data_IF_872470120989
#
_entry.id   IF_872470120989
#
_cell.length_a   1.000
_cell.length_b   1.000
_cell.length_c   1.000
_cell.angle_alpha   90.00
_cell.angle_beta   90.00
_cell.angle_gamma   90.00
#
_symmetry.space_group_name_H-M   'P 1'
#
loop_
_entity.id
_entity.type
_entity.pdbx_description
1 polymer ?
#
# COMPACT_ATOMS: atom_id res chain seq x y z
N UNK A 1 3.17 -15.83 -4.24
CA UNK A 1 3.11 -14.30 -3.22
C UNK A 1 4.45 -13.62 -3.30
N UNK A 2 4.96 -12.67 -4.18
CA UNK A 2 6.41 -12.38 -3.57
C UNK A 2 6.59 -12.01 -1.78
N UNK A 3 7.35 -12.78 -1.47
CA UNK A 3 7.55 -12.46 0.17
C UNK A 3 7.69 -10.85 0.42
N UNK A 4 6.61 -10.66 1.61
CA UNK A 4 6.42 -9.20 2.35
C UNK A 4 8.14 -8.42 2.81
N UNK A 5 8.97 -9.15 2.76
CA UNK A 5 10.29 -8.88 3.21
C UNK A 5 11.40 -8.08 1.93
N UNK A 6 10.64 -8.55 0.91
CA UNK A 6 11.04 -8.10 -0.41
C UNK A 6 10.99 -7.40 -0.89
N UNK A 7 9.96 -6.34 -0.47
CA UNK A 7 8.98 -5.33 -0.88
C UNK A 7 9.93 -4.01 -0.72
N UNK A 8 9.45 -3.10 -1.46
CA UNK A 8 10.02 -1.85 -1.74
C UNK A 8 9.36 -1.02 -0.30
N UNK A 9 9.97 -0.27 0.59
CA UNK A 9 9.38 0.47 1.91
C UNK A 9 8.33 0.99 1.81
N UNK A 10 7.73 1.62 0.47
CA UNK A 10 6.86 2.49 0.26
C UNK A 10 5.64 1.56 0.04
N UNK A 11 5.68 0.60 -1.20
CA UNK A 11 4.48 -0.71 -0.50
C UNK A 11 4.37 -1.40 0.39
N UNK A 12 5.44 -1.29 1.48
CA UNK A 12 5.27 -1.92 2.96
C UNK A 12 4.44 -0.77 4.07
N UNK A 13 4.82 0.32 3.45
CA UNK A 13 3.54 1.53 4.27
C UNK A 13 2.96 1.26 3.69
N UNK A 14 2.60 1.58 2.43
CA UNK A 14 1.06 1.50 1.66
C UNK A 14 0.13 0.14 2.20
N UNK A 15 1.00 -0.96 2.91
CA UNK A 15 -0.26 -2.13 3.00
C UNK A 15 -0.25 -2.28 4.31
N UNK A 16 0.71 -1.72 5.17
CA UNK A 16 0.27 -1.37 6.55
C UNK A 16 -1.45 -0.45 7.02
N UNK A 17 -0.74 0.65 6.44
CA UNK A 17 -1.89 1.55 5.38
C UNK A 17 -3.23 0.91 5.41
N UNK A 18 -3.14 0.06 4.55
CA UNK A 18 -4.58 -0.38 3.77
C UNK A 18 -5.21 -1.35 5.15
N UNK A 19 -4.41 -2.06 5.93
CA UNK A 19 -5.32 -2.99 6.97
C UNK A 19 -5.24 -1.92 7.91
N UNK A 20 -4.76 -0.79 8.28
CA UNK A 20 -5.21 0.06 9.34
C UNK A 20 -6.10 0.99 9.54
N UNK A 21 -6.24 1.34 8.03
CA UNK A 21 -7.70 1.87 7.36
C UNK A 21 -9.02 0.82 7.16
N UNK A 22 -9.08 -0.21 7.36
CA UNK A 22 -9.75 -1.34 7.01
C UNK A 22 -10.04 -1.09 8.44
N UNK A 23 -9.00 -2.14 9.04
CA UNK A 23 -9.67 -2.04 10.53
C UNK A 23 -10.14 -0.92 11.25
N UNK A 24 -10.04 0.69 11.18
CA UNK A 24 -10.33 1.49 11.68
C UNK A 24 -12.11 1.66 11.15
N UNK A 25 -11.83 1.85 9.73
CA UNK A 25 -13.31 1.65 9.18
C UNK A 25 -14.28 0.91 9.57
N UNK A 26 -14.29 -0.37 9.73
CA UNK A 26 -14.77 -1.45 10.21
C UNK A 26 -15.39 -1.20 11.76
N UNK A 27 -14.15 -0.90 12.85
CA UNK A 27 -14.74 -0.46 13.62
C UNK A 27 -15.52 0.64 13.88
N UNK A 28 -15.31 1.83 12.90
CA UNK A 28 -15.91 3.09 12.76
C UNK A 28 -17.46 2.79 12.43
N UNK A 29 -17.92 1.76 11.86
CA UNK A 29 -19.17 1.13 11.31
C UNK A 29 -20.00 0.71 12.18
N UNK A 30 -19.40 -0.60 13.38
CA UNK A 30 -19.71 -1.23 14.44
C UNK A 30 -19.89 0.15 15.17
N UNK A 31 -18.74 0.72 15.48
CA UNK A 31 -19.54 1.72 16.57
C UNK A 31 -20.87 2.94 16.39
N UNK A 32 -21.42 3.04 14.74
CA UNK A 32 -21.84 4.06 14.12
C UNK A 32 -23.40 2.78 14.94
N UNK A 33 -23.39 1.58 14.06
CA UNK A 33 -24.29 0.72 14.32
C UNK A 33 -24.68 0.18 15.56
N UNK A 34 -23.92 0.69 17.01
CA UNK A 34 -24.41 0.22 18.57
C UNK A 34 -24.77 1.37 18.87
N UNK A 35 -23.98 2.64 18.63
CA UNK A 35 -24.39 3.62 19.26
C UNK A 35 -26.12 4.52 18.13
N UNK A 36 -26.08 4.33 16.90
CA UNK A 36 -26.86 5.01 16.58
C UNK A 36 -26.41 6.65 16.17
N UNK A 37 -25.18 6.79 16.23
CA UNK A 37 -24.34 7.81 15.92
C UNK A 37 -23.71 8.08 14.59
N UNK A 38 -24.39 7.41 13.95
CA UNK A 38 -24.09 7.50 11.80
C UNK A 38 -25.27 8.31 11.34
N UNK A 39 -24.25 9.47 10.82
CA UNK A 39 -25.86 10.25 9.71
C UNK A 39 -25.23 8.58 8.23
N UNK A 40 -26.06 8.59 7.37
CA UNK A 40 -25.97 8.37 6.22
C UNK A 40 -25.05 7.81 5.15
N UNK A 41 -24.58 9.23 5.11
CA UNK A 41 -23.20 9.85 4.68
C UNK A 41 -22.08 9.32 5.14
N UNK A 42 -21.83 9.47 6.39
CA UNK A 42 -20.54 8.85 7.20
C UNK A 42 -20.52 7.09 7.21
N UNK A 43 -21.65 6.56 7.26
CA UNK A 43 -22.01 4.94 7.24
C UNK A 43 -21.61 4.46 5.57
N UNK A 44 -22.02 5.40 4.34
CA UNK A 44 -21.45 5.16 3.13
C UNK A 44 -20.30 5.34 2.53
N UNK A 45 -19.43 6.30 3.28
CA UNK A 45 -17.93 6.62 3.17
C UNK A 45 -17.23 5.66 3.92
N UNK A 46 -17.28 5.16 5.18
CA UNK A 46 -16.76 3.93 5.59
C UNK A 46 -17.04 2.59 5.44
N UNK A 47 -17.94 2.40 4.82
CA UNK A 47 -18.27 1.47 4.06
C UNK A 47 -17.71 0.90 2.69
N UNK A 48 -17.60 2.44 1.86
CA UNK A 48 -16.64 2.72 0.13
C UNK A 48 -15.21 2.62 0.87
N UNK A 49 -14.76 2.91 2.14
CA UNK A 49 -13.68 2.99 2.35
C UNK A 49 -13.37 1.45 2.75
N UNK A 50 -14.09 0.65 3.42
CA UNK A 50 -13.86 -0.42 3.72
C UNK A 50 -13.19 -1.69 2.44
N UNK A 51 -14.36 -1.33 0.84
CA UNK A 51 -14.08 -2.02 0.37
C UNK A 51 -12.75 -1.80 -0.65
N UNK A 52 -12.59 -0.47 -0.48
CA UNK A 52 -11.23 0.32 -1.07
C UNK A 52 -10.11 -0.54 -0.12
N UNK A 53 -10.03 -0.60 1.14
CA UNK A 53 -8.80 -0.92 1.57
C UNK A 53 -8.76 -2.56 1.84
N UNK A 54 -9.69 -3.42 1.53
CA UNK A 54 -9.93 -4.51 1.22
C UNK A 54 -9.36 -5.12 -0.31
N UNK A 55 -9.59 -4.29 -0.94
CA UNK A 55 -8.93 -4.46 -2.79
C UNK A 55 -7.77 -4.26 -2.45
N UNK A 56 -7.09 -3.22 -1.86
CA UNK A 56 -6.16 -2.62 -1.74
C UNK A 56 -4.91 -4.04 -0.93
N UNK A 57 -5.47 -4.28 0.03
CA UNK A 57 -4.86 -5.64 1.02
C UNK A 57 -4.81 -6.41 -0.18
N UNK A 58 -5.45 -7.04 -0.94
CA UNK A 58 -6.31 -8.32 -1.48
C UNK A 58 -4.67 -8.28 -2.72
N UNK A 59 -5.24 -6.86 -3.58
CA UNK A 59 -4.12 -6.99 -4.80
C UNK A 59 -2.59 -6.14 -4.81
N UNK A 60 -2.59 -5.83 -3.65
CA UNK A 60 -1.05 -4.92 -3.58
C UNK A 60 0.05 -6.08 -3.34
N UNK A 61 -0.10 -7.43 -2.81
CA UNK A 61 0.59 -8.31 -3.04
C UNK A 61 1.06 -9.12 -4.39
N UNK A 62 0.20 -8.60 -5.42
CA UNK A 62 0.37 -8.91 -6.97
C UNK A 62 1.03 -8.19 -7.87
N UNK A 63 1.18 -6.89 -7.16
CA UNK A 63 1.65 -5.48 -7.68
C UNK A 63 3.00 -4.97 -7.17
N UNK A 64 3.08 -5.64 -5.56
CA UNK A 64 4.12 -5.06 -5.20
C UNK A 64 5.65 -5.07 -5.80
N UNK A 65 6.48 -4.04 -5.74
CA UNK A 65 7.44 -4.39 -6.76
C UNK A 65 8.81 -4.96 -5.49
N UNK A 66 9.85 -5.65 -6.46
CA UNK A 66 10.61 -6.37 -5.70
C UNK A 66 12.02 -5.12 -5.26
N UNK A 67 12.33 -5.07 -3.76
CA UNK A 67 13.28 -4.01 -3.54
C UNK A 67 14.82 -4.22 -3.85
N UNK A 68 15.05 -5.18 -4.12
CA UNK A 68 16.21 -6.26 -4.77
C UNK A 68 16.75 -6.10 -6.15
N UNK A 69 15.15 -6.38 -7.16
CA UNK A 69 15.37 -5.87 -8.66
C UNK A 69 15.51 -4.66 -9.02
N UNK A 70 15.10 -3.41 -8.32
CA UNK A 70 14.51 -2.37 -8.04
C UNK A 70 16.47 -1.65 -7.74
N UNK A 71 16.95 -1.64 -6.58
CA UNK A 71 18.15 -1.41 -6.36
C UNK A 71 19.18 -1.94 -7.29
N UNK A 72 19.03 -2.89 -8.07
CA UNK A 72 20.08 -3.65 -8.79
C UNK A 72 19.81 -3.00 -10.45
N UNK A 73 18.53 -2.38 -10.36
CA UNK A 73 18.54 -1.51 -11.59
C UNK A 73 19.22 -0.58 -11.79
N UNK A 74 19.10 0.22 -10.07
CA UNK A 74 19.29 1.49 -9.73
C UNK A 74 21.11 1.53 -10.01
N UNK A 75 21.61 0.38 -9.45
CA UNK A 75 23.07 -0.12 -9.42
C UNK A 75 23.83 0.24 -10.93
N UNK A 76 23.05 -0.75 -11.81
CA UNK A 76 22.88 -0.54 -13.41
C UNK A 76 23.07 0.82 -13.56
N UNK A 77 22.10 1.52 -13.90
CA UNK A 77 22.03 2.67 -14.15
C UNK A 77 22.90 3.81 -13.64
N UNK A 78 23.29 3.55 -12.49
CA UNK A 78 24.78 4.34 -11.99
C UNK A 78 25.86 3.88 -12.51
N UNK A 79 26.38 2.50 -12.62
CA UNK A 79 27.99 2.33 -13.67
C UNK A 79 27.09 3.03 -15.08
N UNK A 80 25.84 2.87 -15.57
CA UNK A 80 26.17 3.57 -16.89
C UNK A 80 26.33 4.86 -17.20
N UNK A 81 25.58 5.27 -16.23
CA UNK A 81 26.04 6.97 -15.82
C UNK A 81 27.31 7.33 -15.52
N UNK A 82 28.34 6.32 -14.51
CA UNK A 82 29.47 6.73 -14.73
C UNK A 82 30.64 6.26 -15.83
N UNK A 83 30.14 4.97 -16.44
CA UNK A 83 31.32 4.73 -17.82
C UNK A 83 30.92 6.15 -18.86
N UNK A 84 29.67 6.46 -18.98
CA UNK A 84 29.39 7.69 -20.18
C UNK A 84 30.22 9.08 -19.58
N UNK A 85 30.78 8.80 -18.41
CA UNK A 85 31.43 10.34 -17.79
C UNK A 85 32.37 9.93 -17.65
N UNK A 86 33.06 8.61 -17.75
CA UNK A 86 34.54 8.59 -17.68
C UNK A 86 34.89 8.36 -19.45
N UNK A 87 34.31 8.51 -20.49
CA UNK A 87 34.17 8.57 -21.34
C UNK A 87 34.38 9.81 -22.28
N UNK A 88 34.34 10.80 -20.97
CA UNK A 88 34.04 12.26 -21.38
C UNK A 88 35.62 12.72 -21.01
#
# INVERSE_FOLDING_TARGET
MKNFSSWLPNYKFGYIAAWAALLLCVIAIVFMLVTGEGSGTSMFFAGFMVVNAAILVVMMPRWALDGELEQERRRKAQQAREELRGRR
#
